data_IF_523005125878
#
_entry.id   IF_523005125878
#
_cell.length_a   1.000
_cell.length_b   1.000
_cell.length_c   1.000
_cell.angle_alpha   90.00
_cell.angle_beta   90.00
_cell.angle_gamma   90.00
#
_symmetry.space_group_name_H-M   'P 1'
#
loop_
_entity.id
_entity.type
_entity.pdbx_description
1 polymer ?
#
# COMPACT_ATOMS: atom_id res chain seq x y z
N UNK A 1 2.76 -5.65 -14.64
CA UNK A 1 1.51 -6.89 -14.03
C UNK A 1 1.20 -6.26 -13.03
N UNK A 2 -0.48 -6.56 -12.56
CA UNK A 2 -0.87 -6.19 -11.46
C UNK A 2 -1.67 -7.36 -10.72
N UNK A 3 -1.46 -7.42 -9.36
CA UNK A 3 -2.20 -8.37 -8.98
C UNK A 3 -2.50 -7.55 -7.33
N UNK A 4 -4.37 -7.94 -7.11
CA UNK A 4 -4.96 -8.16 -5.75
C UNK A 4 -4.52 -9.55 -5.10
N UNK A 5 -4.43 -8.55 -3.44
CA UNK A 5 -3.98 -10.10 -2.53
C UNK A 5 -5.72 -9.63 -1.51
N UNK A 6 -6.48 -10.23 -1.74
CA UNK A 6 -7.42 -10.34 -0.76
C UNK A 6 -7.35 -11.54 0.36
N UNK A 7 -7.80 -10.90 1.57
CA UNK A 7 -8.24 -12.08 2.68
C UNK A 7 -8.45 -11.36 3.95
N UNK A 8 -9.43 -11.59 4.89
CA UNK A 8 -9.42 -11.38 6.43
C UNK A 8 -8.71 -11.18 7.16
N UNK A 9 -8.78 -10.09 7.97
CA UNK A 9 -8.20 -9.99 9.15
C UNK A 9 -6.77 -10.81 10.07
N UNK A 10 -5.92 -10.31 9.50
CA UNK A 10 -4.58 -11.73 10.45
C UNK A 10 -4.89 -12.95 9.73
N UNK A 11 -5.05 -12.74 8.16
CA UNK A 11 -4.95 -14.34 7.43
C UNK A 11 -3.67 -14.73 6.88
N UNK A 12 -2.48 -13.79 7.11
CA UNK A 12 -1.18 -13.80 6.49
C UNK A 12 -1.18 -12.97 5.56
N UNK A 13 -1.76 -12.50 4.43
CA UNK A 13 -1.83 -11.76 3.47
C UNK A 13 -0.78 -10.65 3.32
N UNK A 14 -0.35 -9.98 4.16
CA UNK A 14 0.95 -8.79 3.94
C UNK A 14 1.89 -9.87 4.26
N UNK A 15 2.28 -10.87 5.01
CA UNK A 15 3.18 -12.07 4.82
C UNK A 15 3.17 -12.60 3.19
N UNK A 16 2.07 -13.27 2.98
CA UNK A 16 2.35 -13.56 1.68
C UNK A 16 2.68 -13.22 0.77
N UNK A 17 2.29 -11.08 0.52
CA UNK A 17 2.38 -10.45 -0.16
C UNK A 17 4.19 -9.86 -0.23
N UNK A 18 4.52 -9.67 0.99
CA UNK A 18 6.05 -10.04 1.10
C UNK A 18 7.13 -11.26 0.58
N UNK A 19 6.15 -12.24 0.44
CA UNK A 19 7.11 -13.42 0.06
C UNK A 19 7.37 -13.65 -1.32
N UNK A 20 6.22 -12.56 -1.70
CA UNK A 20 5.89 -12.56 -3.23
C UNK A 20 7.04 -11.74 -3.70
N UNK A 21 6.66 -10.22 -3.22
CA UNK A 21 8.18 -9.50 -3.78
C UNK A 21 9.27 -9.69 -3.01
N UNK A 22 9.76 -10.77 -2.30
CA UNK A 22 11.12 -11.14 -2.00
C UNK A 22 11.67 -12.22 -3.07
N UNK A 23 10.76 -12.93 -4.11
CA UNK A 23 11.17 -13.60 -5.36
C UNK A 23 10.89 -13.17 -6.40
N UNK A 24 10.78 -11.50 -6.17
CA UNK A 24 10.77 -10.71 -7.65
C UNK A 24 12.55 -9.96 -8.05
N UNK A 25 13.31 -10.61 -9.05
CA UNK A 25 14.29 -9.76 -9.93
C UNK A 25 14.22 -8.50 -10.00
N UNK A 26 14.52 -7.71 -9.03
CA UNK A 26 14.45 -6.23 -8.98
C UNK A 26 14.61 -5.72 -8.00
N UNK A 27 14.25 -3.77 -8.20
CA UNK A 27 13.75 -3.14 -6.71
C UNK A 27 12.79 -3.05 -5.87
N UNK A 28 12.47 -3.58 -5.00
CA UNK A 28 11.20 -3.29 -4.03
C UNK A 28 11.40 -2.17 -3.43
N UNK A 29 10.29 -2.08 -3.66
CA UNK A 29 9.23 -0.26 -2.97
C UNK A 29 8.24 -0.81 -1.83
N UNK A 30 8.15 -0.71 -1.00
CA UNK A 30 6.80 -1.00 0.18
C UNK A 30 6.03 0.29 0.21
N UNK A 31 5.29 0.23 0.11
CA UNK A 31 3.97 1.66 -0.30
C UNK A 31 3.21 1.07 1.34
N UNK A 32 4.09 2.06 2.62
CA UNK A 32 2.94 1.92 3.70
C UNK A 32 1.70 2.72 3.95
N UNK A 33 0.58 2.35 3.87
CA UNK A 33 -0.60 3.13 4.08
C UNK A 33 -0.95 3.25 5.40
N UNK A 34 -0.41 2.46 6.21
CA UNK A 34 -0.87 2.82 7.66
C UNK A 34 -0.25 3.84 8.37
N UNK A 35 -1.38 4.84 9.00
CA UNK A 35 -0.61 5.76 10.10
C UNK A 35 -0.03 5.11 11.02
N UNK A 36 0.45 5.68 12.16
CA UNK A 36 0.86 5.54 13.30
C UNK A 36 0.13 6.42 14.46
N UNK A 37 -1.50 6.19 14.22
CA UNK A 37 -2.23 7.02 14.74
C UNK A 37 -2.08 6.07 16.91
N UNK A 38 -1.79 5.13 16.78
CA UNK A 38 -1.10 4.44 18.16
C UNK A 38 -0.80 3.70 18.07
N UNK A 39 0.31 3.49 19.60
CA UNK A 39 1.36 3.19 20.19
C UNK A 39 1.60 1.58 19.83
N UNK A 40 0.29 0.54 19.92
CA UNK A 40 0.17 -0.28 19.21
C UNK A 40 0.55 -1.05 17.86
N UNK A 41 0.16 0.24 16.82
CA UNK A 41 -0.14 0.14 15.94
C UNK A 41 1.55 0.36 15.30
N UNK A 42 2.44 1.36 16.14
CA UNK A 42 3.35 1.78 15.67
C UNK A 42 4.60 0.56 16.11
N UNK A 43 4.68 0.04 17.17
CA UNK A 43 4.91 -1.30 17.67
C UNK A 43 4.48 -2.05 16.54
N UNK A 44 3.79 -2.56 15.90
CA UNK A 44 3.65 -3.68 15.23
C UNK A 44 4.28 -3.33 13.19
N UNK A 45 4.17 -2.52 13.15
CA UNK A 45 4.81 -1.39 11.86
C UNK A 45 6.90 -1.16 12.17
N UNK A 46 6.64 -1.10 13.38
CA UNK A 46 8.33 -1.30 13.49
C UNK A 46 9.32 -2.71 13.72
N UNK A 47 8.33 -4.09 14.00
CA UNK A 47 8.13 -5.36 13.67
C UNK A 47 7.81 -5.57 12.37
N UNK A 48 7.40 -5.14 11.26
CA UNK A 48 6.81 -5.40 9.67
C UNK A 48 8.08 -5.22 9.54
N UNK A 49 8.70 -3.23 10.09
CA UNK A 49 9.41 -3.05 8.91
C UNK A 49 11.43 -3.74 9.31
N UNK A 50 11.56 -4.11 10.74
CA UNK A 50 12.48 -4.89 10.97
C UNK A 50 12.73 -6.20 10.10
N UNK A 51 11.39 -6.92 10.03
CA UNK A 51 11.73 -8.11 9.09
C UNK A 51 11.93 -8.24 7.39
N UNK A 52 11.61 -6.49 7.11
CA UNK A 52 11.62 -6.98 5.64
C UNK A 52 13.01 -6.27 5.14
N UNK A 53 13.89 -7.34 4.30
CA UNK A 53 14.84 -7.13 3.48
C UNK A 53 15.64 -5.80 3.63
N UNK A 54 16.50 -5.19 4.01
CA UNK A 54 17.25 -4.40 4.33
C UNK A 54 17.59 -3.32 2.86
N UNK A 55 17.59 -3.97 1.79
CA UNK A 55 17.67 -3.51 0.24
C UNK A 55 16.25 -2.94 0.12
N UNK A 56 14.98 -3.30 0.71
CA UNK A 56 13.86 -2.52 0.34
C UNK A 56 13.83 -1.29 0.64
N UNK A 57 13.06 -0.30 0.07
CA UNK A 57 12.86 1.28 -0.07
C UNK A 57 11.16 1.22 1.05
N UNK A 58 11.21 1.53 1.95
CA UNK A 58 9.93 1.47 2.26
C UNK A 58 9.48 3.53 1.96
N UNK A 59 8.07 3.65 1.96
CA UNK A 59 7.85 5.05 1.34
C UNK A 59 6.56 4.59 2.32
N UNK A 60 6.02 5.72 3.33
CA UNK A 60 4.98 6.02 3.81
C UNK A 60 3.67 7.33 3.09
N UNK A 61 2.78 6.76 2.87
CA UNK A 61 1.96 7.35 1.65
C UNK A 61 0.44 6.87 2.60
N UNK A 62 -0.04 7.56 3.46
CA UNK A 62 -1.44 7.02 3.89
C UNK A 62 -2.31 7.61 2.88
N UNK A 63 -2.26 9.21 2.00
CA UNK A 63 -3.04 9.24 1.11
C UNK A 63 -2.80 9.32 -0.40
N UNK A 64 -2.17 10.27 -0.83
CA UNK A 64 -1.63 10.37 -2.52
C UNK A 64 -1.00 9.05 -3.04
N UNK A 65 -1.86 7.66 -2.86
CA UNK A 65 -1.24 6.79 -3.26
C UNK A 65 -0.72 6.45 -5.22
N UNK A 66 -1.64 7.52 -5.64
CA UNK A 66 -1.35 7.23 -7.04
C UNK A 66 -0.28 7.63 -7.51
N UNK A 67 0.08 9.16 -7.06
CA UNK A 67 1.19 10.08 -6.80
C UNK A 67 2.06 9.00 -6.71
N UNK A 68 2.54 8.63 -5.46
CA UNK A 68 3.82 7.77 -5.49
C UNK A 68 3.93 6.08 -6.46
N UNK A 69 2.86 5.95 -6.53
CA UNK A 69 3.26 4.99 -7.82
C UNK A 69 3.62 5.68 -8.88
N UNK A 70 3.35 6.91 -9.08
CA UNK A 70 3.92 7.17 -10.52
C UNK A 70 5.37 7.35 -10.17
N UNK A 71 5.55 8.29 -9.20
CA UNK A 71 6.73 8.71 -8.67
C UNK A 71 7.60 7.50 -8.56
N UNK A 72 7.41 6.43 -8.22
CA UNK A 72 8.63 5.13 -8.21
C UNK A 72 8.23 4.31 -9.45
N UNK A 73 7.44 4.86 -10.44
CA UNK A 73 7.53 3.59 -11.40
C UNK A 73 8.90 3.89 -12.52
N UNK A 74 9.26 2.49 -12.73
CA UNK A 74 10.18 2.26 -13.46
C UNK A 74 10.18 0.91 -13.69
N UNK A 75 10.86 0.41 -15.27
CA UNK A 75 11.32 -1.23 -15.55
C UNK A 75 11.70 -1.63 -14.59
N UNK A 76 11.68 -3.18 -14.24
CA UNK A 76 12.45 -4.04 -12.93
C UNK A 76 12.38 -3.39 -11.56
N UNK A 77 10.94 -2.79 -11.50
CA UNK A 77 10.23 -2.57 -9.97
C UNK A 77 9.29 -2.95 -9.75
N UNK A 78 9.20 -3.08 -8.38
CA UNK A 78 8.00 -4.30 -7.90
C UNK A 78 7.43 -2.61 -6.61
N UNK A 79 6.27 -2.48 -6.80
CA UNK A 79 5.34 -1.19 -5.94
C UNK A 79 4.43 -2.58 -5.11
N UNK A 80 4.92 -2.62 -3.69
CA UNK A 80 3.88 -3.07 -3.19
C UNK A 80 3.39 -2.44 -1.90
N UNK A 81 1.58 -2.40 -2.32
CA UNK A 81 0.83 -1.66 -1.16
C UNK A 81 0.29 -2.29 0.03
N UNK A 82 0.45 -2.05 0.97
CA UNK A 82 -0.04 -2.69 2.33
C UNK A 82 -0.34 -1.33 3.33
N UNK A 83 -1.98 -1.33 3.73
CA UNK A 83 -2.71 -1.91 2.80
C UNK A 83 -3.90 -0.76 2.30
N UNK A 84 -4.56 -1.35 0.97
CA UNK A 84 -5.60 -0.24 0.41
C UNK A 84 -6.81 -0.15 1.08
N UNK A 85 -7.34 -0.83 2.14
CA UNK A 85 -8.09 -0.92 3.81
C UNK A 85 -7.89 0.48 4.44
N UNK A 86 -6.06 0.52 4.82
CA UNK A 86 -6.16 1.61 6.14
C UNK A 86 -5.72 2.86 4.74
N UNK A 87 -5.28 2.51 3.60
CA UNK A 87 -5.73 3.59 2.18
C UNK A 87 -7.07 4.61 2.32
N UNK A 88 -7.87 3.75 2.15
CA UNK A 88 -9.38 3.91 2.15
C UNK A 88 -9.76 4.67 3.81
N UNK A 89 -9.64 4.12 4.64
CA UNK A 89 -9.55 4.95 5.89
C UNK A 89 -8.56 6.27 6.12
N UNK A 90 -7.76 6.12 5.68
CA UNK A 90 -6.90 7.34 5.70
C UNK A 90 -8.19 8.66 4.80
N UNK A 91 -8.07 8.42 3.69
CA UNK A 91 -8.53 9.26 2.92
C UNK A 91 -9.61 9.53 3.69
N UNK A 92 -11.25 8.87 3.78
CA UNK A 92 -12.26 8.79 4.16
C UNK A 92 -12.68 9.92 5.33
N UNK A 93 -11.63 9.79 6.43
CA UNK A 93 -11.70 10.64 7.40
C UNK A 93 -10.14 11.56 7.35
N UNK A 94 -9.70 11.88 6.30
CA UNK A 94 -9.16 12.94 6.26
C UNK A 94 -9.79 14.41 6.24
N UNK A 95 -9.55 15.02 7.21
CA UNK A 95 -9.88 16.12 7.61
C UNK A 95 -10.94 16.93 9.14
N UNK A 96 -11.45 17.76 9.42
CA UNK A 96 -11.94 17.95 10.53
C UNK A 96 -13.02 17.36 10.55
N UNK A 97 -14.40 17.23 9.95
CA UNK A 97 -16.08 17.15 10.15
C UNK A 97 -16.24 16.08 8.71
N UNK A 98 -16.29 14.45 9.42
CA UNK A 98 -17.57 13.95 8.44
C UNK A 98 -16.39 12.95 7.24
N UNK A 99 -16.96 12.41 6.55
CA UNK A 99 -16.75 11.61 5.40
C UNK A 99 -16.35 12.21 4.49
N UNK A 100 -15.05 12.27 3.86
CA UNK A 100 -14.80 13.46 2.94
C UNK A 100 -14.46 12.39 1.49
N UNK A 101 -15.71 12.49 1.21
CA UNK A 101 -16.05 11.32 -0.02
C UNK A 101 -15.71 12.35 -1.64
N UNK A 102 -15.62 13.91 -1.34
CA UNK A 102 -14.81 14.17 -2.56
C UNK A 102 -13.60 13.63 -3.02
N UNK A 103 -12.39 13.82 -1.60
CA UNK A 103 -11.01 13.12 -1.73
C UNK A 103 -10.88 12.12 -1.84
N UNK A 104 -11.92 11.03 -1.49
CA UNK A 104 -12.14 9.36 -1.71
C UNK A 104 -12.41 9.51 -3.63
N UNK A 105 -13.06 10.34 -4.01
CA UNK A 105 -13.81 9.81 -5.60
C UNK A 105 -12.42 10.04 -6.24
N UNK A 106 -11.58 11.18 -5.76
CA UNK A 106 -10.63 11.92 -6.69
C UNK A 106 -9.33 10.61 -6.56
N UNK A 107 -8.96 9.95 -5.27
CA UNK A 107 -8.10 9.93 -5.42
C UNK A 107 -7.85 8.67 -5.69
N UNK A 108 -9.01 7.68 -5.74
CA UNK A 108 -10.18 6.22 -6.01
C UNK A 108 -9.43 6.64 -7.95
N UNK A 109 -9.95 7.53 -8.28
CA UNK A 109 -10.65 8.09 -9.59
C UNK A 109 -8.51 7.87 -10.40
N UNK A 110 -7.89 8.87 -9.74
CA UNK A 110 -6.76 8.55 -9.89
C UNK A 110 -5.66 7.39 -9.88
N UNK A 111 -6.14 6.83 -8.82
CA UNK A 111 -5.34 5.48 -8.66
C UNK A 111 -5.70 4.21 -9.79
N UNK A 112 -7.05 3.95 -10.40
CA UNK A 112 -7.20 3.39 -10.95
C UNK A 112 -6.89 3.94 -12.90
N UNK A 113 -6.78 5.15 -12.80
CA UNK A 113 -6.40 5.36 -14.44
C UNK A 113 -4.98 5.70 -14.44
N UNK A 114 -4.12 5.57 -12.93
CA UNK A 114 -2.66 5.25 -13.62
C UNK A 114 -1.66 3.92 -13.14
N UNK A 115 -3.18 2.99 -12.44
CA UNK A 115 -2.69 1.16 -12.71
C UNK A 115 -2.08 0.92 -13.58
N UNK A 116 -3.20 1.02 -15.10
CA UNK A 116 -2.62 0.25 -16.29
C UNK A 116 -1.85 1.14 -17.33
N UNK A 117 -1.09 2.46 -16.35
CA UNK A 117 -0.21 3.11 -17.17
C UNK A 117 1.22 2.03 -16.58
N UNK A 118 1.39 2.12 -15.26
CA UNK A 118 2.49 1.54 -14.70
C UNK A 118 3.70 0.72 -15.54
N UNK A 119 5.04 0.84 -15.76
CA UNK A 119 5.82 0.36 -15.59
C UNK A 119 6.73 -0.73 -15.00
N UNK A 120 6.19 -0.69 -13.72
CA UNK A 120 6.58 -1.58 -12.93
C UNK A 120 5.66 -2.52 -12.55
N UNK A 121 5.86 -3.63 -12.22
CA UNK A 121 4.74 -4.54 -11.17
C UNK A 121 4.05 -4.15 -9.80
N UNK A 122 2.99 -4.11 -9.76
CA UNK A 122 2.49 -3.77 -8.83
C UNK A 122 1.39 -5.18 -8.01
N UNK A 123 1.83 -4.81 -6.58
CA UNK A 123 1.17 -5.79 -5.80
C UNK A 123 0.26 -5.33 -4.73
N UNK A 124 -1.01 -5.05 -4.72
CA UNK A 124 -2.23 -4.63 -3.97
C UNK A 124 -2.57 -5.30 -2.37
N UNK A 125 -2.61 -4.66 -1.45
CA UNK A 125 -2.94 -5.56 -0.49
C UNK A 125 -4.36 -4.97 0.20
N UNK A 126 -5.06 -5.77 0.23
CA UNK A 126 -6.52 -5.37 0.96
C UNK A 126 -7.11 -6.23 1.92
N UNK A 127 -7.99 -5.66 2.68
CA UNK A 127 -8.68 -6.65 3.80
C UNK A 127 -10.37 -6.98 3.03
N UNK A 128 -10.76 -8.48 3.23
CA UNK A 128 -11.88 -9.07 2.91
C UNK A 128 -12.53 -8.34 4.52
N UNK A 129 -13.93 -7.48 3.85
CA UNK A 129 -14.63 -6.50 5.08
C UNK A 129 -16.59 -7.24 5.05
N UNK A 130 -16.32 -8.89 5.14
CA UNK A 130 -17.88 -9.03 4.75
C UNK A 130 -18.52 -9.37 2.84
#
# INVERSE_FOLDING_TARGET
>A
MIELILGGARSGKSRYAERRASEFDGEVFYLATAGADDQEMALRIKKHQAERPSHWQTIEEPVMLAAKLTENDANGRLLLVDCLTLWLSNILFSGSEGVNKEQFEREKAALVAVLPTLKADVLLVSNEVG
#
